data_IF_523023946880
#
_entry.id   IF_523023946880
#
_cell.length_a   1.000
_cell.length_b   1.000
_cell.length_c   1.000
_cell.angle_alpha   90.00
_cell.angle_beta   90.00
_cell.angle_gamma   90.00
#
_symmetry.space_group_name_H-M   'P 1'
#
loop_
_entity.id
_entity.type
_entity.pdbx_description
1 polymer ?
#
# COMPACT_ATOMS: atom_id res chain seq x y z
N UNK A 1 -6.33 -22.63 -0.37
CA UNK A 1 -7.16 -22.84 0.67
C UNK A 1 -6.18 -22.87 1.70
N UNK A 2 -6.05 -21.70 2.07
CA UNK A 2 -4.93 -21.52 3.43
C UNK A 2 -4.86 -20.19 4.28
N UNK A 3 -5.28 -20.11 5.11
CA UNK A 3 -5.80 -19.02 5.76
C UNK A 3 -4.76 -17.62 6.04
N UNK A 4 -4.79 -16.61 5.68
CA UNK A 4 -3.64 -15.85 5.76
C UNK A 4 -4.23 -15.34 7.02
N UNK A 5 -3.22 -15.45 8.31
CA UNK A 5 -3.00 -15.04 9.61
C UNK A 5 -2.67 -13.75 9.79
N UNK A 6 -3.40 -12.81 10.19
CA UNK A 6 -3.46 -11.60 10.67
C UNK A 6 -1.67 -10.69 10.43
N UNK A 7 -1.09 -11.35 10.74
CA UNK A 7 0.58 -10.86 10.17
C UNK A 7 1.06 -10.42 8.63
N UNK A 8 0.02 -11.12 7.90
CA UNK A 8 0.70 -11.03 6.64
C UNK A 8 0.00 -10.45 5.67
N UNK A 9 -0.71 -9.63 6.45
CA UNK A 9 -1.39 -8.55 5.68
C UNK A 9 -0.42 -6.48 5.63
N UNK A 10 0.10 -6.31 5.09
CA UNK A 10 0.70 -4.83 4.55
C UNK A 10 0.08 -3.93 4.99
N UNK A 11 -1.18 -3.51 4.86
CA UNK A 11 -1.92 -2.43 5.25
C UNK A 11 -2.26 -2.34 6.70
N UNK A 12 -2.10 -3.21 7.35
CA UNK A 12 -2.35 -3.21 8.99
C UNK A 12 -0.98 -2.73 9.71
N UNK A 13 0.23 -3.18 9.23
CA UNK A 13 1.53 -2.40 9.54
C UNK A 13 1.62 -0.73 9.09
N UNK A 14 1.10 -0.65 7.66
CA UNK A 14 1.54 0.61 7.35
C UNK A 14 -0.04 1.56 7.68
N UNK A 15 -1.21 0.84 7.79
CA UNK A 15 -2.04 2.20 8.47
C UNK A 15 -1.68 1.69 9.84
N UNK A 16 -1.55 3.19 10.43
CA UNK A 16 -1.50 3.27 12.13
C UNK A 16 -2.74 3.27 13.00
N UNK A 17 -3.72 3.59 12.25
CA UNK A 17 -4.98 3.54 13.00
C UNK A 17 -5.75 2.15 13.05
N UNK A 18 -5.76 1.74 14.11
CA UNK A 18 -6.65 0.37 14.67
C UNK A 18 -8.23 0.66 14.81
N UNK A 19 -9.11 -0.36 14.71
CA UNK A 19 -10.51 0.12 14.81
C UNK A 19 -10.75 0.78 16.03
N UNK A 20 -10.38 0.85 17.56
CA UNK A 20 -10.53 1.54 18.40
C UNK A 20 -10.10 2.86 18.09
N UNK A 21 -9.17 3.06 17.43
CA UNK A 21 -8.47 5.10 16.93
C UNK A 21 -9.76 5.24 15.98
N UNK A 22 -9.69 4.52 15.02
CA UNK A 22 -10.79 5.12 14.08
C UNK A 22 -12.10 5.08 14.63
N UNK A 23 -13.00 4.50 15.35
CA UNK A 23 -14.07 4.84 16.06
C UNK A 23 -13.80 5.55 16.78
N UNK A 24 -12.89 6.64 17.66
CA UNK A 24 -12.77 7.31 17.97
C UNK A 24 -12.38 8.48 17.87
N UNK A 25 -11.83 8.27 16.56
CA UNK A 25 -12.01 9.29 15.51
C UNK A 25 -13.02 9.67 14.50
N UNK A 26 -14.01 9.03 14.36
CA UNK A 26 -15.32 8.93 13.77
C UNK A 26 -16.33 9.73 14.56
N UNK A 27 -16.23 9.04 15.68
CA UNK A 27 -16.84 9.96 16.86
C UNK A 27 -16.49 11.95 17.30
N UNK A 28 -15.57 11.57 16.88
CA UNK A 28 -15.07 13.31 17.28
C UNK A 28 -15.32 14.22 16.11
N UNK A 29 -15.39 13.83 14.95
CA UNK A 29 -15.84 14.09 13.24
C UNK A 29 -17.07 14.17 13.23
N UNK A 30 -18.24 13.48 13.97
CA UNK A 30 -19.73 13.23 14.06
C UNK A 30 -19.95 12.70 12.81
N UNK A 31 -19.26 11.32 12.19
CA UNK A 31 -19.06 10.53 10.83
C UNK A 31 -20.03 9.07 12.07
N UNK A 32 -20.82 8.54 11.13
CA UNK A 32 -20.90 7.49 11.64
C UNK A 32 -20.15 6.04 10.98
N UNK A 33 -19.50 6.43 9.90
CA UNK A 33 -18.63 5.72 9.10
C UNK A 33 -17.94 6.18 8.23
N UNK A 34 -16.86 5.59 7.70
CA UNK A 34 -15.35 6.03 6.94
C UNK A 34 -15.85 6.40 5.86
N UNK A 35 -16.94 5.50 5.18
CA UNK A 35 -17.85 5.88 4.08
C UNK A 35 -18.51 6.83 3.79
N UNK A 36 -19.77 7.12 5.14
CA UNK A 36 -20.10 8.49 5.23
C UNK A 36 -19.46 9.63 4.58
N UNK A 37 -18.14 9.50 5.73
CA UNK A 37 -17.23 10.42 5.86
C UNK A 37 -16.38 10.88 4.36
N UNK A 38 -16.12 10.00 3.94
CA UNK A 38 -15.97 9.90 2.21
C UNK A 38 -16.67 10.39 1.66
N UNK A 39 -18.21 10.22 1.50
CA UNK A 39 -19.34 10.93 0.57
C UNK A 39 -19.64 12.23 1.20
N UNK A 40 -19.11 12.73 2.53
CA UNK A 40 -19.47 14.21 2.73
C UNK A 40 -18.12 15.00 2.25
N UNK A 41 -17.17 14.43 2.00
CA UNK A 41 -15.85 15.20 1.92
C UNK A 41 -15.81 14.74 0.00
N UNK A 42 -15.91 14.09 -1.14
CA UNK A 42 -15.70 13.99 -2.34
C UNK A 42 -16.94 13.89 -2.82
N UNK A 43 -16.77 15.01 -3.50
CA UNK A 43 -17.88 14.60 -5.08
C UNK A 43 -18.40 13.47 -5.47
N UNK A 44 -19.50 12.96 -5.45
CA UNK A 44 -19.62 11.63 -6.28
C UNK A 44 -19.55 11.87 -7.81
N UNK A 45 -19.90 13.17 -8.49
CA UNK A 45 -19.36 13.44 -9.80
C UNK A 45 -18.18 12.87 -10.23
N UNK A 46 -17.38 13.19 -9.56
CA UNK A 46 -15.63 12.76 -9.83
C UNK A 46 -15.03 11.49 -9.19
N UNK A 47 -16.02 10.93 -7.94
CA UNK A 47 -15.66 9.47 -7.31
C UNK A 47 -15.40 8.67 -8.46
N UNK A 48 -15.22 7.54 -8.42
CA UNK A 48 -14.29 6.39 -9.13
C UNK A 48 -15.37 5.34 -8.28
N UNK A 49 -16.08 4.90 -9.93
CA UNK A 49 -17.48 4.15 -9.48
C UNK A 49 -16.94 2.23 -9.57
N UNK A 50 -15.94 2.31 -9.38
CA UNK A 50 -15.88 1.04 -9.65
C UNK A 50 -14.75 0.77 -8.86
N UNK A 51 -14.65 -0.80 -8.01
CA UNK A 51 -12.30 -0.65 -7.86
C UNK A 51 -11.85 -0.49 -8.34
N UNK A 52 -10.65 -0.53 -8.06
CA UNK A 52 -9.20 -0.53 -9.28
C UNK A 52 -9.16 -1.90 -9.51
N UNK A 53 -8.89 -1.78 -10.67
CA UNK A 53 -8.53 -3.47 -11.75
C UNK A 53 -7.18 -3.50 -11.23
N UNK A 54 -6.64 -3.86 -9.94
CA UNK A 54 -5.11 -4.20 -9.74
C UNK A 54 -5.28 -5.81 -9.53
N UNK A 55 -4.05 -5.84 -9.67
CA UNK A 55 -3.94 -7.93 -9.34
C UNK A 55 -3.86 -7.96 -7.71
N UNK A 56 -4.13 -9.14 -7.20
CA UNK A 56 -4.16 -9.45 -5.82
C UNK A 56 -3.20 -9.05 -4.53
N UNK A 57 -3.40 -8.41 -3.71
CA UNK A 57 -2.61 -7.90 -2.63
C UNK A 57 -1.32 -8.95 -2.33
N UNK A 58 0.05 -8.82 -2.49
CA UNK A 58 0.48 -9.72 -2.30
C UNK A 58 1.37 -9.85 -0.63
N UNK A 59 1.26 -10.25 0.45
CA UNK A 59 2.13 -10.71 1.35
C UNK A 59 3.56 -9.64 1.56
N UNK A 60 4.11 -9.04 2.16
CA UNK A 60 5.52 -8.55 2.31
C UNK A 60 6.72 -9.91 1.62
N UNK A 61 6.45 -10.65 1.87
CA UNK A 61 7.60 -11.95 1.88
C UNK A 61 7.39 -12.30 0.63
N UNK A 62 6.54 -12.53 -0.25
CA UNK A 62 6.23 -12.84 -1.64
C UNK A 62 6.67 -11.38 -2.19
N UNK A 63 6.07 -9.86 -2.02
CA UNK A 63 6.54 -8.77 -2.71
C UNK A 63 8.29 -8.74 -2.67
N UNK A 64 9.13 -9.13 -1.74
CA UNK A 64 9.94 -9.48 -1.31
C UNK A 64 10.99 -10.13 -2.39
N UNK A 65 10.34 -11.67 -2.43
CA UNK A 65 10.93 -12.42 -3.19
C UNK A 65 10.53 -12.30 -4.61
N UNK A 66 9.29 -11.78 -5.03
CA UNK A 66 9.39 -11.02 -6.86
C UNK A 66 10.57 -10.27 -6.85
N UNK A 67 10.71 -9.19 -5.91
CA UNK A 67 11.63 -7.95 -6.68
C UNK A 67 13.02 -8.28 -6.42
N UNK A 68 13.15 -9.71 -5.84
CA UNK A 68 14.33 -9.93 -5.83
C UNK A 68 15.04 -10.66 -7.25
N UNK A 69 13.62 -11.54 -7.74
CA UNK A 69 13.79 -11.90 -8.89
C UNK A 69 13.92 -11.47 -10.12
N UNK A 70 12.92 -9.89 -10.12
CA UNK A 70 13.03 -8.86 -11.23
C UNK A 70 14.40 -8.12 -11.11
N UNK A 71 15.11 -7.93 -9.46
CA UNK A 71 16.09 -7.44 -9.52
C UNK A 71 17.40 -7.89 -10.24
N UNK A 72 17.43 -9.73 -10.44
CA UNK A 72 18.50 -10.04 -9.99
C UNK A 72 19.06 -10.04 -12.18
N UNK A 73 18.07 -9.63 -13.05
CA UNK A 73 17.98 -9.24 -14.02
C UNK A 73 19.07 -8.32 -14.26
N UNK A 74 19.07 -7.29 -13.55
CA UNK A 74 19.67 -6.41 -13.69
C UNK A 74 21.32 -6.66 -13.85
N UNK A 75 22.12 -6.16 -14.36
CA UNK A 75 23.77 -6.25 -15.01
C UNK A 75 24.55 -5.41 -13.73
N UNK A 76 25.36 -5.48 -12.90
CA UNK A 76 25.63 -5.13 -12.02
C UNK A 76 27.53 -4.71 -12.39
N UNK A 77 27.67 -3.91 -13.48
CA UNK A 77 28.82 -3.94 -14.35
C UNK A 77 29.60 -2.49 -13.82
N UNK A 78 30.84 -2.66 -13.61
CA UNK A 78 32.25 -1.48 -13.17
C UNK A 78 31.79 0.13 -14.30
N UNK A 79 31.34 0.62 -13.75
CA UNK A 79 30.75 1.95 -14.33
C UNK A 79 31.73 2.96 -14.58
N UNK A 80 32.15 3.64 -15.15
CA UNK A 80 33.22 4.68 -15.49
C UNK A 80 32.68 5.62 -17.01
N UNK A 81 31.39 5.76 -16.81
CA UNK A 81 31.16 6.82 -17.81
C UNK A 81 30.89 8.15 -17.01
N UNK A 82 31.27 7.74 -15.90
CA UNK A 82 31.11 9.61 -15.10
C UNK A 82 30.18 10.69 -15.19
N UNK A 83 30.24 11.62 -15.85
CA UNK A 83 29.17 12.95 -15.77
C UNK A 83 28.23 13.03 -13.99
N UNK A 84 28.80 13.10 -13.28
CA UNK A 84 28.59 13.09 -12.25
C UNK A 84 28.04 12.09 -10.90
N UNK A 85 28.49 10.94 -11.44
CA UNK A 85 27.88 9.59 -10.70
C UNK A 85 29.49 8.83 -10.76
N UNK A 86 29.94 8.53 -9.31
CA UNK A 86 31.52 7.82 -9.30
C UNK A 86 31.29 6.36 -8.35
N UNK A 87 31.46 5.40 -9.08
CA UNK A 87 31.26 3.92 -7.64
C UNK A 87 32.02 4.27 -6.47
N UNK A 88 31.28 4.30 -5.43
CA UNK A 88 32.18 4.20 -4.07
C UNK A 88 31.84 3.20 -3.55
#
# INVERSE_FOLDING_TARGET
MGKTTSFDQFHKRHNGVNEADLAGMLQVIKADSLEQLIHQTVPDSIRLQEELQLPAPLTEYEYLRELREIASLNKVCRSYIGMGYYGT
#
